data_IF_812965015381
#
_entry.id   IF_812965015381
#
_cell.length_a   1.000
_cell.length_b   1.000
_cell.length_c   1.000
_cell.angle_alpha   90.00
_cell.angle_beta   90.00
_cell.angle_gamma   90.00
#
_symmetry.space_group_name_H-M   'P 1'
#
loop_
_entity.id
_entity.type
_entity.pdbx_description
1 polymer ?
#
# COMPACT_ATOMS: atom_id res chain seq x y z
N UNK A 1 7.24 -7.97 -27.25
CA UNK A 1 7.12 -8.10 -25.65
C UNK A 1 5.99 -7.18 -25.27
N UNK A 2 4.48 -7.21 -25.41
CA UNK A 2 3.83 -6.36 -24.87
C UNK A 2 3.56 -5.70 -23.27
N UNK A 3 4.45 -4.44 -23.27
CA UNK A 3 4.95 -4.27 -22.02
C UNK A 3 3.59 -3.76 -21.59
N UNK A 4 2.87 -4.52 -19.99
CA UNK A 4 1.62 -4.39 -19.10
C UNK A 4 1.64 -2.46 -19.27
N UNK A 5 1.11 -1.90 -19.47
CA UNK A 5 0.21 -0.66 -19.53
C UNK A 5 0.23 -0.42 -17.99
N UNK A 6 1.63 0.36 -17.63
CA UNK A 6 1.78 1.24 -15.88
C UNK A 6 0.22 1.29 -15.21
N UNK A 7 0.13 0.26 -14.30
CA UNK A 7 -1.20 0.42 -13.41
C UNK A 7 -1.72 2.14 -13.08
N UNK A 8 -2.98 2.65 -13.09
CA UNK A 8 -3.39 3.74 -12.74
C UNK A 8 -3.42 3.67 -11.18
N UNK A 9 -3.50 5.01 -10.44
CA UNK A 9 -3.58 4.94 -9.43
C UNK A 9 -4.53 4.19 -8.50
N UNK A 10 -5.80 4.17 -9.19
CA UNK A 10 -6.26 3.21 -8.41
C UNK A 10 -6.27 1.87 -8.34
N UNK A 11 -5.70 1.38 -9.75
CA UNK A 11 -5.23 -0.13 -8.67
C UNK A 11 -4.31 -0.19 -8.19
N UNK A 12 -3.60 0.70 -8.42
CA UNK A 12 -2.21 0.73 -7.18
C UNK A 12 -2.89 0.63 -5.95
N UNK A 13 -3.57 1.71 -5.22
CA UNK A 13 -4.42 1.31 -4.39
C UNK A 13 -5.04 0.19 -3.83
N UNK A 14 -5.58 -0.58 -4.83
CA UNK A 14 -6.84 -1.51 -4.60
C UNK A 14 -5.81 -2.96 -4.18
N UNK A 15 -4.64 -2.93 -5.22
CA UNK A 15 -3.37 -4.02 -4.95
C UNK A 15 -3.06 -3.99 -3.82
N UNK A 16 -2.45 -2.86 -3.23
CA UNK A 16 -1.87 -2.50 -1.73
C UNK A 16 -2.96 -2.68 -0.72
N UNK A 17 -4.36 -1.95 -1.14
CA UNK A 17 -4.99 -2.77 -0.04
C UNK A 17 -5.19 -4.06 0.23
N UNK A 18 -5.26 -4.98 -1.17
CA UNK A 18 -5.78 -6.40 -1.36
C UNK A 18 -4.37 -6.91 0.03
N UNK A 19 -3.05 -6.90 -0.32
CA UNK A 19 -2.10 -6.83 0.20
C UNK A 19 -2.24 -6.87 1.51
N UNK A 20 -2.54 -5.52 2.07
CA UNK A 20 -2.59 -5.25 3.18
C UNK A 20 -3.86 -6.23 4.22
N UNK A 21 -5.19 -6.79 3.08
CA UNK A 21 -5.96 -7.67 4.08
C UNK A 21 -5.67 -9.06 3.98
N UNK A 22 -4.53 -9.43 3.15
CA UNK A 22 -3.96 -10.55 2.91
C UNK A 22 -3.11 -10.88 4.20
N UNK A 23 -1.72 -9.88 4.69
CA UNK A 23 -1.14 -9.99 5.85
C UNK A 23 -1.67 -9.96 6.85
N UNK A 24 -3.03 -9.06 7.10
CA UNK A 24 -3.77 -8.41 8.24
C UNK A 24 -4.42 -10.27 9.02
N UNK A 25 -4.63 -11.14 7.72
CA UNK A 25 -4.57 -12.35 8.29
C UNK A 25 -4.28 -13.60 8.96
N UNK A 26 -3.10 -13.41 8.40
CA UNK A 26 -2.03 -14.33 8.57
C UNK A 26 -1.06 -14.08 9.84
N UNK A 27 -0.51 -15.07 10.41
CA UNK A 27 0.13 -15.22 11.75
C UNK A 27 1.25 -15.96 11.49
N UNK A 28 2.76 -15.19 12.07
CA UNK A 28 3.81 -16.12 11.49
C UNK A 28 3.94 -17.35 12.38
N UNK A 29 4.32 -18.26 11.62
CA UNK A 29 4.39 -19.76 12.45
C UNK A 29 5.63 -19.96 13.70
N UNK A 30 6.64 -19.21 13.19
CA UNK A 30 7.84 -18.45 14.14
C UNK A 30 7.90 -16.59 14.46
N UNK A 31 8.17 -16.48 15.96
CA UNK A 31 8.55 -14.78 16.40
C UNK A 31 9.36 -14.38 15.12
N UNK A 32 10.06 -14.96 14.55
CA UNK A 32 10.72 -14.29 13.38
C UNK A 32 9.65 -13.69 12.04
N UNK A 33 9.04 -15.03 11.75
CA UNK A 33 8.27 -14.81 10.85
C UNK A 33 6.90 -13.59 11.14
N UNK A 34 6.63 -13.41 12.44
CA UNK A 34 5.27 -13.21 13.06
C UNK A 34 5.84 -10.94 12.82
N UNK A 35 6.78 -11.17 13.24
CA UNK A 35 7.81 -9.48 13.39
C UNK A 35 7.83 -9.53 11.23
N UNK A 36 8.14 -10.70 10.71
CA UNK A 36 8.38 -9.99 9.28
C UNK A 36 6.78 -9.53 8.32
N UNK A 37 5.82 -10.26 8.93
CA UNK A 37 4.38 -10.08 8.79
C UNK A 37 3.74 -8.90 9.27
N UNK A 38 4.39 -8.43 10.68
CA UNK A 38 4.23 -7.19 11.12
C UNK A 38 4.74 -5.95 10.24
N UNK A 39 5.83 -6.12 10.23
CA UNK A 39 6.62 -5.15 9.58
C UNK A 39 6.49 -4.87 8.12
N UNK A 40 5.95 -6.36 7.44
CA UNK A 40 5.17 -5.68 6.19
C UNK A 40 3.66 -5.20 6.34
N UNK A 41 2.97 -5.45 6.73
CA UNK A 41 1.50 -4.63 7.17
C UNK A 41 1.87 -2.98 7.69
N UNK A 42 3.15 -2.87 8.40
CA UNK A 42 3.33 -1.52 9.39
C UNK A 42 3.62 -0.97 7.47
N UNK A 43 4.78 -1.45 6.54
CA UNK A 43 5.30 -0.78 5.75
C UNK A 43 4.46 -0.41 4.47
N UNK A 44 3.44 -1.19 4.15
CA UNK A 44 2.08 -0.77 3.51
C UNK A 44 0.86 0.10 3.96
N UNK A 45 0.79 0.19 5.11
CA UNK A 45 0.30 1.39 5.51
C UNK A 45 0.94 2.60 5.64
N UNK A 46 2.10 2.57 5.60
CA UNK A 46 2.68 3.53 5.80
C UNK A 46 2.78 4.17 4.52
N UNK A 47 3.52 3.64 3.37
CA UNK A 47 2.89 3.52 2.29
C UNK A 47 1.83 4.29 1.41
N UNK A 48 0.22 3.60 2.02
CA UNK A 48 -0.75 4.25 1.70
C UNK A 48 -1.02 5.64 2.23
N UNK A 49 -0.58 5.72 3.64
CA UNK A 49 -0.86 7.47 3.78
C UNK A 49 0.07 8.20 3.36
N UNK A 50 1.13 7.91 2.62
CA UNK A 50 2.24 8.85 2.44
C UNK A 50 1.23 8.62 0.81
N UNK A 51 1.01 8.54 0.08
CA UNK A 51 0.19 8.05 -1.09
C UNK A 51 -1.32 9.20 -0.94
N UNK A 52 -2.04 9.20 0.11
CA UNK A 52 -3.20 9.85 0.17
C UNK A 52 -2.85 11.56 0.62
N UNK A 53 -1.61 11.65 1.81
CA UNK A 53 -0.83 12.80 1.85
C UNK A 53 -0.74 13.66 0.58
N UNK A 54 0.33 12.89 -0.16
CA UNK A 54 0.91 13.78 -1.61
C UNK A 54 -0.35 13.43 -2.72
N UNK A 55 -1.42 13.18 -2.85
CA UNK A 55 -2.70 13.41 -3.10
C UNK A 55 -3.97 14.34 -2.65
N UNK A 56 -3.87 14.75 -1.42
CA UNK A 56 -4.29 16.18 -1.06
C UNK A 56 -2.93 17.11 -0.97
N UNK A 57 -1.75 17.09 -1.14
CA UNK A 57 -1.16 18.45 -1.23
C UNK A 57 -1.32 19.13 -2.63
N UNK A 58 -2.04 17.78 -3.66
CA UNK A 58 -1.72 18.05 -5.43
C UNK A 58 -3.22 18.45 -5.33
N UNK A 59 -4.57 18.42 -4.38
CA UNK A 59 -5.76 19.18 -4.73
C UNK A 59 -5.59 20.55 -4.24
N UNK A 60 -4.58 20.94 -2.94
CA UNK A 60 -4.63 22.58 -2.44
C UNK A 60 -3.76 23.12 -3.73
N UNK A 61 -2.87 22.64 -4.06
CA UNK A 61 -2.15 23.23 -5.27
C UNK A 61 -3.03 23.77 -6.49
N UNK A 62 -4.19 23.08 -6.67
CA UNK A 62 -5.41 23.52 -7.73
C UNK A 62 -6.47 24.15 -7.40
N UNK A 63 -6.46 25.05 -6.13
CA UNK A 63 -7.11 25.76 -5.76
C UNK A 63 -6.55 27.50 -5.85
N UNK A 64 -7.10 28.11 -6.71
CA UNK A 64 -7.15 29.46 -6.87
C UNK A 64 -7.24 30.72 -6.06
#
# INVERSE_FOLDING_TARGET
MSEKPPLTDSEIYDRLHEAYLLFNKQTGESSFGDNTIKAARLALLSLQAAMVKKSEDAKDQTQP
#
